data_IF_239790595190
#
_entry.id   IF_239790595190
#
_cell.length_a   1.000
_cell.length_b   1.000
_cell.length_c   1.000
_cell.angle_alpha   90.00
_cell.angle_beta   90.00
_cell.angle_gamma   90.00
#
_symmetry.space_group_name_H-M   'P 1'
#
loop_
_entity.id
_entity.type
_entity.pdbx_description
1 polymer ?
#
# COMPACT_ATOMS: atom_id res chain seq x y z
N UNK A 1 -5.24 -4.61 -1.24
CA UNK A 1 -4.29 -3.61 -0.76
C UNK A 1 -3.35 -3.51 -2.14
N UNK A 2 -3.26 -2.16 -2.21
CA UNK A 2 -2.41 -1.85 -3.31
C UNK A 2 -1.55 -0.99 -3.69
N UNK A 3 -0.11 -1.38 -3.73
CA UNK A 3 1.48 -0.95 -3.79
C UNK A 3 2.00 -0.30 -5.22
N UNK A 4 2.99 -0.05 -5.46
CA UNK A 4 3.62 0.66 -6.52
C UNK A 4 4.15 -0.57 -7.20
N UNK A 5 4.98 -1.49 -7.25
CA UNK A 5 5.91 -2.37 -7.84
C UNK A 5 6.86 -3.37 -6.90
N UNK A 6 6.96 -4.41 -7.25
CA UNK A 6 7.80 -5.33 -6.55
C UNK A 6 9.28 -4.88 -6.34
N UNK A 7 9.72 -5.20 -5.33
CA UNK A 7 11.41 -5.32 -5.10
C UNK A 7 12.08 -6.60 -5.09
N UNK A 8 12.86 -6.10 -5.15
CA UNK A 8 13.79 -7.28 -5.17
C UNK A 8 13.80 -8.45 -4.36
N UNK A 9 13.65 -8.52 -3.28
CA UNK A 9 13.16 -9.37 -2.18
C UNK A 9 11.86 -10.61 -2.99
N UNK A 10 11.04 -9.94 -3.35
CA UNK A 10 9.78 -10.30 -3.94
C UNK A 10 10.10 -11.41 -4.57
N UNK A 11 11.34 -10.84 -5.60
CA UNK A 11 11.38 -12.08 -6.95
C UNK A 11 11.66 -13.55 -6.08
N UNK A 12 12.73 -13.48 -5.12
CA UNK A 12 12.93 -14.58 -4.52
C UNK A 12 11.73 -15.64 -3.68
N UNK A 13 11.02 -14.57 -2.81
CA UNK A 13 9.86 -14.95 -2.45
C UNK A 13 8.70 -15.56 -2.38
N UNK A 14 8.48 -14.70 -3.75
CA UNK A 14 7.18 -14.69 -4.40
C UNK A 14 6.16 -14.34 -3.25
N UNK A 15 6.47 -13.32 -2.56
CA UNK A 15 5.82 -12.55 -1.71
C UNK A 15 5.81 -10.99 -1.98
N UNK A 16 4.47 -10.42 -1.34
CA UNK A 16 4.42 -8.97 -2.11
C UNK A 16 5.03 -8.41 -0.60
N UNK A 17 5.91 -7.42 -0.29
CA UNK A 17 5.93 -6.98 0.55
C UNK A 17 6.76 -7.97 1.16
N UNK A 18 7.73 -8.42 1.17
CA UNK A 18 8.96 -9.48 1.52
C UNK A 18 10.05 -8.46 2.16
N UNK A 19 10.89 -7.34 1.65
CA UNK A 19 11.98 -6.71 2.34
C UNK A 19 11.26 -5.99 3.63
N UNK A 20 12.37 -5.17 3.97
CA UNK A 20 12.10 -4.30 4.87
C UNK A 20 10.88 -3.26 5.19
N UNK A 21 10.52 -2.70 4.06
CA UNK A 21 9.34 -1.85 3.75
C UNK A 21 8.17 -3.22 4.09
N UNK A 22 8.22 -4.48 3.90
CA UNK A 22 7.25 -5.43 4.08
C UNK A 22 7.02 -5.84 5.90
N UNK A 23 8.00 -5.45 6.71
CA UNK A 23 8.42 -5.81 7.98
C UNK A 23 7.70 -4.60 9.06
N UNK A 24 7.67 -3.27 8.30
CA UNK A 24 7.42 -2.33 8.82
C UNK A 24 5.54 -2.04 8.28
N UNK A 25 4.94 -2.44 7.25
CA UNK A 25 3.63 -2.64 6.67
C UNK A 25 2.89 -3.70 7.63
N UNK A 26 3.85 -5.06 8.19
CA UNK A 26 3.23 -5.56 9.18
C UNK A 26 3.20 -5.40 10.32
N UNK A 27 3.97 -4.47 10.86
CA UNK A 27 3.79 -3.88 12.20
C UNK A 27 2.75 -2.58 12.12
N UNK A 28 2.50 -2.13 11.21
CA UNK A 28 1.24 -1.22 11.04
C UNK A 28 -0.23 -2.16 11.23
N UNK A 29 -0.24 -3.58 10.18
CA UNK A 29 -1.50 -4.32 10.57
C UNK A 29 -1.60 -4.83 12.02
N UNK A 30 -0.46 -4.92 12.46
CA UNK A 30 -1.14 -5.38 13.78
C UNK A 30 -1.59 -3.85 15.08
N UNK A 31 -0.86 -3.16 14.64
CA UNK A 31 -1.54 -1.48 15.01
C UNK A 31 -2.74 -1.30 14.52
N UNK A 32 -3.06 -2.12 13.40
CA UNK A 32 -4.33 -2.11 12.34
C UNK A 32 -5.74 -2.87 13.42
N UNK A 33 -5.15 -3.64 14.09
CA UNK A 33 -6.11 -4.58 15.05
C UNK A 33 -6.29 -5.96 14.18
N UNK A 34 -5.19 -6.62 13.11
CA UNK A 34 -4.45 -7.59 13.16
C UNK A 34 -3.90 -8.25 14.26
N UNK A 35 -4.26 -9.85 14.58
CA UNK A 35 -3.81 -10.34 15.51
C UNK A 35 -2.39 -11.13 15.59
N UNK A 36 -2.00 -11.33 13.86
CA UNK A 36 -0.34 -11.63 13.62
C UNK A 36 -0.26 -11.40 11.70
N UNK A 37 1.42 -11.59 11.76
CA UNK A 37 0.93 -11.29 10.03
C UNK A 37 0.14 -12.63 9.42
N UNK A 38 0.43 -13.69 9.66
CA UNK A 38 -0.43 -14.62 9.29
C UNK A 38 -1.93 -14.54 8.91
N UNK A 39 -2.74 -13.88 9.54
CA UNK A 39 -3.95 -13.20 9.48
C UNK A 39 -4.14 -11.96 8.46
N UNK A 40 -3.15 -10.89 8.94
CA UNK A 40 -3.17 -9.76 7.87
C UNK A 40 -2.88 -10.71 6.43
N UNK A 41 -1.62 -11.51 6.02
CA UNK A 41 -1.65 -11.95 5.09
C UNK A 41 -2.49 -12.81 4.26
N UNK A 42 -3.34 -13.59 5.23
CA UNK A 42 -4.24 -14.51 5.04
C UNK A 42 -5.48 -13.85 4.47
N UNK A 43 -5.66 -12.48 4.94
CA UNK A 43 -7.30 -11.37 5.05
C UNK A 43 -6.55 -10.66 4.06
N UNK A 44 -5.80 -10.63 3.62
CA UNK A 44 -5.39 -9.48 2.53
C UNK A 44 -5.16 -9.94 1.26
N UNK A 45 -5.41 -9.46 0.11
CA UNK A 45 -4.98 -9.62 -1.28
C UNK A 45 -4.13 -8.00 -1.22
N UNK A 46 -2.78 -8.45 -1.55
CA UNK A 46 -1.79 -7.58 -1.79
C UNK A 46 -1.31 -7.68 -3.31
N UNK A 47 -1.70 -6.09 -4.12
CA UNK A 47 -1.44 -6.13 -5.51
C UNK A 47 -0.33 -4.99 -5.72
N UNK A 48 -0.24 -4.82 -7.05
CA UNK A 48 0.61 -3.33 -7.35
C UNK A 48 0.39 -2.95 -8.28
N UNK A 49 0.26 -1.55 -8.70
CA UNK A 49 0.29 -0.80 -10.34
C UNK A 49 1.22 -1.44 -11.17
N UNK A 50 2.48 -1.85 -11.30
CA UNK A 50 3.56 -2.54 -11.92
C UNK A 50 3.66 -3.90 -11.32
N UNK A 51 3.70 -5.16 -12.23
CA UNK A 51 4.21 -6.40 -11.64
C UNK A 51 5.50 -6.88 -11.63
N UNK A 52 6.33 -6.08 -12.82
CA UNK A 52 7.78 -6.22 -12.57
C UNK A 52 8.71 -5.32 -11.23
N UNK A 53 9.83 -5.64 -11.19
CA UNK A 53 10.98 -4.68 -10.45
C UNK A 53 11.59 -3.78 -11.48
N UNK A 54 11.40 -2.56 -11.51
CA UNK A 54 11.72 -1.09 -11.79
C UNK A 54 13.03 -1.49 -11.75
N UNK A 55 14.11 -2.32 -11.31
CA UNK A 55 15.20 -1.81 -11.29
C UNK A 55 15.62 -0.64 -9.56
N UNK A 56 17.06 -0.52 -9.75
CA UNK A 56 17.85 -0.11 -8.62
C UNK A 56 18.00 1.32 -9.04
N UNK A 57 17.71 2.13 -8.28
CA UNK A 57 18.63 3.64 -8.13
C UNK A 57 19.60 3.45 -8.81
N UNK A 58 20.26 4.81 -9.57
CA UNK A 58 21.84 4.85 -9.86
C UNK A 58 22.91 4.54 -8.58
N UNK A 59 22.50 5.10 -7.47
CA UNK A 59 23.17 5.02 -5.87
C UNK A 59 22.84 3.74 -5.29
N UNK A 60 22.20 2.95 -5.93
CA UNK A 60 21.39 1.69 -5.13
C UNK A 60 21.17 1.83 -3.23
N UNK A 61 20.41 2.92 -3.11
CA UNK A 61 19.95 3.48 -2.10
C UNK A 61 18.60 3.33 -2.07
N UNK A 62 17.83 2.76 -3.30
CA UNK A 62 16.45 2.62 -3.17
C UNK A 62 15.81 1.59 -4.14
N UNK A 63 14.50 2.08 -4.84
CA UNK A 63 13.90 1.24 -6.31
C UNK A 63 13.78 2.49 -7.20
N UNK A 64 14.02 2.23 -8.59
CA UNK A 64 13.59 2.95 -9.12
C UNK A 64 12.29 3.12 -8.78
N UNK A 65 11.21 4.56 -9.03
CA UNK A 65 9.44 4.37 -9.56
C UNK A 65 9.68 3.73 -10.60
N UNK A 66 7.98 3.00 -10.76
CA UNK A 66 7.44 2.33 -11.54
C UNK A 66 7.41 3.44 -12.95
N UNK A 67 7.95 3.37 -14.23
CA UNK A 67 8.36 4.11 -15.87
C UNK A 67 6.35 4.24 -16.06
N UNK A 68 6.21 5.44 -16.65
CA UNK A 68 3.83 5.19 -17.26
C UNK A 68 3.94 4.18 -17.89
N UNK A 69 4.99 3.97 -18.91
CA UNK A 69 5.01 2.88 -19.89
C UNK A 69 4.71 1.42 -19.15
N UNK A 70 5.21 0.80 -17.67
CA UNK A 70 5.30 0.06 -17.21
C UNK A 70 4.08 -0.47 -15.99
N UNK A 71 3.42 1.02 -16.04
CA UNK A 71 1.94 0.70 -14.90
C UNK A 71 1.42 0.49 -16.00
N UNK A 72 1.17 1.70 -17.27
CA UNK A 72 0.17 0.86 -18.67
C UNK A 72 0.38 -0.18 -19.10
N UNK A 73 1.75 -0.77 -19.02
CA UNK A 73 1.93 -2.35 -19.73
C UNK A 73 0.81 -3.23 -18.61
N UNK A 74 0.80 -3.08 -17.29
CA UNK A 74 0.46 -3.38 -15.95
C UNK A 74 -0.58 -3.79 -15.46
N UNK A 75 -1.34 -2.45 -16.26
CA UNK A 75 -2.91 -2.07 -15.48
C UNK A 75 -4.40 -2.69 -15.68
N UNK A 76 -4.23 -3.61 -16.98
CA UNK A 76 -4.85 -4.68 -17.16
C UNK A 76 -5.06 -5.77 -16.10
N UNK A 77 -3.76 -6.10 -15.33
CA UNK A 77 -4.26 -7.24 -14.47
C UNK A 77 -4.64 -6.40 -12.89
N UNK A 78 -4.26 -5.75 -12.65
CA UNK A 78 -4.94 -4.85 -11.71
C UNK A 78 -6.56 -4.57 -11.39
N UNK A 79 -6.62 -4.32 -12.94
CA UNK A 79 -7.67 -3.94 -13.13
C UNK A 79 -8.80 -4.99 -13.29
N UNK A 80 -8.36 -6.22 -13.37
CA UNK A 80 -8.97 -7.56 -13.59
C UNK A 80 -9.10 -8.17 -12.17
N UNK A 81 -7.59 -7.40 -11.34
CA UNK A 81 -7.88 -8.08 -9.78
C UNK A 81 -9.29 -7.59 -9.39
N UNK A 82 -9.43 -6.38 -9.12
CA UNK A 82 -10.47 -5.47 -9.00
C UNK A 82 -11.91 -5.62 -9.09
N UNK A 83 -11.59 -6.11 -10.35
CA UNK A 83 -13.09 -6.66 -11.29
C UNK A 83 -13.38 -7.79 -10.49
N UNK A 84 -12.22 -8.87 -10.17
CA UNK A 84 -12.47 -10.59 -9.79
C UNK A 84 -13.00 -9.85 -8.34
N UNK A 85 -12.26 -9.83 -7.41
CA UNK A 85 -12.26 -9.38 -5.59
C UNK A 85 -13.18 -8.73 -5.36
N UNK A 86 -13.84 -7.37 -6.22
CA UNK A 86 -14.67 -6.94 -5.59
C UNK A 86 -14.83 -6.04 -4.22
N UNK A 87 -13.10 -5.74 -3.36
CA UNK A 87 -13.09 -5.71 -2.31
C UNK A 87 -14.17 -4.64 -2.42
N UNK A 88 -14.40 -4.50 -0.25
CA UNK A 88 -14.81 -3.65 0.25
C UNK A 88 -14.41 -2.20 0.75
N UNK A 89 -12.84 -3.06 0.70
CA UNK A 89 -12.18 -1.99 1.39
C UNK A 89 -10.73 -1.64 0.92
N UNK A 90 -10.24 -0.88 -0.01
CA UNK A 90 -9.27 -0.53 -0.82
C UNK A 90 -7.87 0.26 -0.24
N UNK A 91 -6.94 -0.21 0.64
CA UNK A 91 -5.64 0.32 1.11
C UNK A 91 -4.77 0.27 0.10
N UNK A 92 -4.65 1.65 -0.11
CA UNK A 92 -3.51 2.18 -1.20
C UNK A 92 -2.03 2.87 -0.46
N UNK A 93 -1.08 1.94 -0.83
CA UNK A 93 0.32 2.29 -0.22
C UNK A 93 1.31 3.22 -1.29
N UNK A 94 1.24 4.50 -0.84
CA UNK A 94 2.26 4.93 -1.48
C UNK A 94 1.94 5.96 -2.41
N UNK A 95 2.34 7.41 -2.84
CA UNK A 95 1.79 8.67 -3.30
C UNK A 95 1.18 8.23 -5.02
N UNK A 96 2.00 6.47 -5.39
CA UNK A 96 1.49 6.31 -7.05
C UNK A 96 -0.27 5.98 -6.94
N UNK A 97 0.03 4.60 -5.69
CA UNK A 97 -1.31 4.35 -5.65
C UNK A 97 -2.47 5.11 -5.11
N UNK A 98 -2.13 6.04 -4.33
CA UNK A 98 -2.97 7.15 -4.44
C UNK A 98 -3.23 8.39 -5.46
N UNK A 99 -2.37 8.54 -5.96
CA UNK A 99 -2.74 9.28 -7.45
C UNK A 99 -3.12 8.68 -8.24
N UNK A 100 -2.91 7.27 -8.80
CA UNK A 100 -4.08 6.08 -9.25
C UNK A 100 -4.99 6.50 -9.13
N UNK A 101 -5.82 6.21 -7.82
CA UNK A 101 -7.43 6.05 -7.59
C UNK A 101 -8.17 7.58 -6.72
N UNK A 102 -7.22 8.56 -6.49
CA UNK A 102 -7.71 9.50 -5.96
C UNK A 102 -7.65 10.67 -6.78
N UNK A 103 -6.79 10.68 -7.86
CA UNK A 103 -6.21 12.29 -8.39
C UNK A 103 -4.56 12.45 -7.57
N UNK A 104 -3.70 13.35 -8.13
CA UNK A 104 -2.66 13.85 -7.56
C UNK A 104 -3.05 14.76 -6.29
N UNK A 105 -2.33 14.72 -5.09
CA UNK A 105 -2.12 15.40 -4.29
C UNK A 105 -1.25 15.33 -3.14
N UNK A 106 -0.43 16.23 -2.14
CA UNK A 106 -0.07 15.85 -0.99
C UNK A 106 -0.76 14.96 -0.37
N UNK A 107 0.09 13.88 0.17
CA UNK A 107 0.16 12.94 1.06
C UNK A 107 -0.82 13.20 2.74
N UNK A 108 -0.11 14.35 2.84
CA UNK A 108 -0.85 15.36 4.15
C UNK A 108 -2.27 15.68 3.72
N UNK A 109 -2.59 15.53 2.54
CA UNK A 109 -4.27 16.17 2.32
C UNK A 109 -4.95 14.36 2.06
N UNK A 110 -4.65 13.17 1.75
CA UNK A 110 -5.02 11.92 1.91
C UNK A 110 -4.73 11.32 3.00
N UNK A 111 -3.60 10.84 3.82
CA UNK A 111 -3.34 10.02 4.63
C UNK A 111 -3.90 10.68 5.82
N UNK A 112 -4.83 9.40 6.79
CA UNK A 112 -5.50 10.15 7.85
C UNK A 112 -7.02 10.06 7.51
N UNK A 113 -7.31 10.22 6.26
CA UNK A 113 -8.76 10.44 5.71
C UNK A 113 -8.96 8.91 4.74
N UNK A 114 -10.20 8.67 4.40
CA UNK A 114 -11.23 7.71 4.01
C UNK A 114 -11.83 8.29 2.98
N UNK A 115 -12.35 7.16 2.09
CA UNK A 115 -12.62 7.91 0.68
C UNK A 115 -13.61 7.00 0.01
N UNK A 116 -14.76 7.61 -1.06
CA UNK A 116 -15.22 6.71 -1.84
C UNK A 116 -16.22 6.12 -0.70
N UNK A 117 -17.42 4.96 -1.23
CA UNK A 117 -18.01 4.58 -0.41
C UNK A 117 -18.15 2.60 -0.54
N UNK A 118 -17.90 2.46 -1.69
CA UNK A 118 -17.43 0.90 -1.89
C UNK A 118 -16.85 0.77 -3.43
N UNK A 119 -15.64 0.55 -3.56
CA UNK A 119 -14.92 -0.07 -1.69
C UNK A 119 -14.64 1.40 -1.20
N UNK A 120 -14.05 1.54 0.51
CA UNK A 120 -13.76 2.22 1.43
C UNK A 120 -12.36 2.33 0.91
N UNK A 121 -11.67 3.72 0.67
CA UNK A 121 -10.40 3.70 0.24
C UNK A 121 -9.67 3.87 1.64
N UNK A 122 -8.28 3.48 1.94
CA UNK A 122 -7.98 4.41 2.67
C UNK A 122 -6.36 4.67 2.48
N UNK A 123 -5.68 5.57 2.00
CA UNK A 123 -4.90 6.04 1.96
C UNK A 123 -3.61 5.87 2.97
N UNK A 124 -2.04 5.28 2.64
CA UNK A 124 -0.93 5.34 3.78
C UNK A 124 0.15 5.33 2.56
N UNK A 125 1.29 6.17 3.43
CA UNK A 125 2.66 6.70 3.10
C UNK A 125 3.11 4.97 2.65
N UNK A 126 4.13 5.53 1.70
CA UNK A 126 4.75 4.01 1.56
C UNK A 126 5.68 3.76 3.00
N UNK A 127 6.06 2.45 3.61
CA UNK A 127 6.62 1.83 4.40
C UNK A 127 7.69 1.87 4.70
N UNK A 128 8.46 2.41 3.59
CA UNK A 128 9.91 2.45 3.31
C UNK A 128 10.34 3.41 4.01
N UNK A 129 11.54 3.64 4.87
CA UNK A 129 12.28 4.88 5.16
C UNK A 129 13.10 5.60 4.69
N UNK A 130 12.72 5.63 3.58
CA UNK A 130 13.76 6.26 1.83
C UNK A 130 13.06 7.71 1.99
N UNK A 131 11.69 7.44 2.29
CA UNK A 131 10.79 9.12 2.32
C UNK A 131 10.89 9.11 4.09
N UNK A 132 11.51 10.62 4.40
CA UNK A 132 11.64 11.41 5.81
C UNK A 132 10.32 11.86 6.32
N UNK A 133 9.35 11.39 5.17
CA UNK A 133 7.72 12.21 5.60
C UNK A 133 7.37 11.63 7.23
N UNK A 134 7.76 10.40 7.28
CA UNK A 134 6.90 10.00 8.79
C UNK A 134 8.34 10.48 9.91
N UNK A 135 9.20 11.41 9.69
CA UNK A 135 10.12 12.26 10.55
C UNK A 135 9.02 12.79 11.05
N UNK A 136 8.44 13.66 10.27
CA UNK A 136 7.37 14.95 11.12
C UNK A 136 6.43 14.20 12.07
N UNK A 137 6.34 14.47 13.21
CA UNK A 137 4.95 13.95 14.27
C UNK A 137 3.56 14.44 13.70
N UNK A 138 3.31 14.82 13.12
CA UNK A 138 2.05 15.33 12.14
C UNK A 138 2.39 14.64 11.44
N UNK A 139 2.63 13.68 11.11
CA UNK A 139 2.61 12.77 10.08
C UNK A 139 2.66 11.40 10.60
N UNK A 140 2.87 11.13 11.57
CA UNK A 140 3.12 10.05 12.53
C UNK A 140 1.20 10.15 12.75
N UNK A 141 1.10 10.80 13.57
CA UNK A 141 -0.71 11.40 13.74
C UNK A 141 -1.53 10.96 12.77
N UNK A 142 -1.38 11.08 11.30
CA UNK A 142 -1.59 11.11 10.34
C UNK A 142 -1.81 9.29 9.53
N UNK A 143 -0.63 8.63 10.14
CA UNK A 143 -0.86 7.52 9.98
C UNK A 143 -1.52 6.58 10.93
N UNK A 144 -1.53 7.34 12.24
CA UNK A 144 -2.07 6.78 13.22
C UNK A 144 -3.46 6.35 13.07
N UNK A 145 -4.29 7.67 12.49
CA UNK A 145 -5.65 7.81 12.21
C UNK A 145 -5.81 6.89 11.38
N UNK A 146 -5.13 6.92 10.19
CA UNK A 146 -5.56 5.77 8.74
C UNK A 146 -5.17 4.52 9.28
N UNK A 147 -4.55 3.83 10.28
CA UNK A 147 -4.56 2.85 11.24
C UNK A 147 -5.85 2.60 11.58
N UNK A 148 -6.20 3.24 12.69
CA UNK A 148 -7.51 3.27 12.91
C UNK A 148 -8.53 3.26 12.18
N UNK A 149 -8.80 3.84 11.41
CA UNK A 149 -9.86 3.98 9.85
C UNK A 149 -9.74 2.15 9.32
N UNK A 150 -8.69 1.60 9.22
CA UNK A 150 -8.53 0.28 8.63
C UNK A 150 -9.24 -1.05 9.82
N UNK A 151 -8.60 -0.91 11.17
CA UNK A 151 -9.28 -1.02 12.49
C UNK A 151 -10.80 -1.43 12.50
N UNK A 152 -11.58 -0.19 12.16
CA UNK A 152 -12.69 -0.05 12.66
C UNK A 152 -13.17 -0.81 10.71
N UNK A 153 -12.85 -0.59 9.92
CA UNK A 153 -13.21 -1.51 8.31
C UNK A 153 -12.92 -2.79 8.78
N UNK A 154 -11.81 -3.57 9.40
CA UNK A 154 -11.90 -4.58 9.31
C UNK A 154 -13.26 -4.80 10.64
N UNK A 155 -13.38 -4.40 11.95
CA UNK A 155 -14.34 -4.97 12.76
C UNK A 155 -15.69 -5.01 12.24
N UNK A 156 -15.97 -4.42 11.19
CA UNK A 156 -17.04 -3.97 10.35
C UNK A 156 -17.37 -5.17 9.27
N UNK A 157 -16.24 -6.04 9.39
CA UNK A 157 -16.06 -7.36 8.23
C UNK A 157 -15.18 -7.92 8.46
N UNK A 158 -14.73 -8.49 9.75
CA UNK A 158 -14.62 -9.69 10.55
C UNK A 158 -16.13 -10.48 10.73
N UNK A 159 -16.03 -11.91 10.56
CA UNK A 159 -16.67 -12.97 10.74
C UNK A 159 -17.40 -13.30 12.14
#
# INVERSE_FOLDING_TARGET
MVGQAPGPAERATRRPFSGRAGKELDRWMLRAGFRDQDEFRRLTYIAALMRCFPGRNRQNTGDLPPPPAGIANCAHWLDSELHILKPKVLILVGQMAISRFLGPAPLEERVGMSFGGRPVMIPLPHPSGQNRWLNAPANRDRLARALTLIGEQRAKFAP
#
